data_IF_457814390043
#
_entry.id   IF_457814390043
#
_cell.length_a   1.000
_cell.length_b   1.000
_cell.length_c   1.000
_cell.angle_alpha   90.00
_cell.angle_beta   90.00
_cell.angle_gamma   90.00
#
_symmetry.space_group_name_H-M   'P 1'
#
loop_
_entity.id
_entity.type
_entity.pdbx_description
1 polymer ?
#
# COMPACT_ATOMS: atom_id res chain seq x y z
N UNK A 1 -19.18 -30.62 -8.29
CA UNK A 1 -18.20 -29.79 -8.06
C UNK A 1 -18.68 -28.99 -7.38
N UNK A 2 -18.04 -28.14 -6.42
CA UNK A 2 -18.96 -27.48 -5.58
C UNK A 2 -18.29 -26.04 -5.82
N UNK A 3 -18.74 -25.23 -6.41
CA UNK A 3 -18.13 -23.44 -6.84
C UNK A 3 -18.00 -23.13 -5.72
N UNK A 4 -16.70 -22.24 -5.47
CA UNK A 4 -16.35 -21.30 -4.36
C UNK A 4 -16.25 -20.17 -4.83
N UNK A 5 -16.27 -18.73 -4.38
CA UNK A 5 -15.99 -17.55 -4.68
C UNK A 5 -14.87 -16.91 -3.96
N UNK A 6 -14.02 -16.48 -4.42
CA UNK A 6 -12.67 -15.62 -3.52
C UNK A 6 -12.83 -13.94 -4.18
N UNK A 7 -12.68 -13.16 -2.61
CA UNK A 7 -12.93 -11.94 -2.24
C UNK A 7 -11.57 -11.27 -2.54
N UNK A 8 -10.28 -10.57 -2.95
CA UNK A 8 -9.73 -9.74 -2.46
C UNK A 8 -10.15 -8.26 -2.31
N UNK A 9 -9.92 -8.13 -0.88
CA UNK A 9 -10.47 -6.85 0.02
C UNK A 9 -9.23 -6.02 0.62
N UNK A 10 -9.85 -4.78 0.18
CA UNK A 10 -8.65 -3.77 1.06
C UNK A 10 -9.15 -3.10 1.53
N UNK A 11 -8.98 -2.79 2.95
CA UNK A 11 -9.33 -1.71 3.76
C UNK A 11 -8.54 -0.96 4.31
N UNK A 12 -9.00 0.52 5.00
CA UNK A 12 -8.26 1.25 4.83
C UNK A 12 -8.65 2.96 5.12
N UNK A 13 -8.46 3.65 6.46
CA UNK A 13 -9.00 4.62 7.42
C UNK A 13 -8.51 6.03 5.93
N UNK A 14 -7.94 6.62 5.07
CA UNK A 14 -7.86 7.62 4.68
C UNK A 14 -6.32 8.22 5.62
N UNK A 15 -5.74 7.90 6.69
CA UNK A 15 -5.33 8.56 7.83
C UNK A 15 -3.78 7.87 7.91
N UNK A 16 -3.07 7.07 7.01
CA UNK A 16 -1.79 6.23 6.99
C UNK A 16 -1.92 4.90 7.59
N UNK A 17 -3.40 4.32 7.28
CA UNK A 17 -3.49 2.94 7.57
C UNK A 17 -4.15 2.28 6.95
N UNK A 18 -3.51 0.81 6.23
CA UNK A 18 -4.20 0.25 5.00
C UNK A 18 -3.68 -1.37 5.37
N UNK A 19 -4.55 -2.13 4.53
CA UNK A 19 -4.26 -3.48 4.83
C UNK A 19 -5.46 -4.35 3.53
N UNK A 20 -4.61 -5.44 3.80
CA UNK A 20 -5.22 -6.21 2.02
C UNK A 20 -5.24 -7.60 2.71
N UNK A 21 -6.62 -7.92 2.60
CA UNK A 21 -6.87 -9.62 2.56
C UNK A 21 -7.40 -10.54 1.57
N UNK A 22 -7.84 -11.93 1.85
CA UNK A 22 -8.40 -13.05 1.01
C UNK A 22 -9.30 -13.49 1.75
N UNK A 23 -10.82 -13.12 0.95
CA UNK A 23 -11.74 -13.78 1.66
C UNK A 23 -12.37 -15.59 0.77
N UNK A 24 -12.77 -16.45 0.86
CA UNK A 24 -12.94 -17.85 0.20
C UNK A 24 -14.35 -18.40 1.13
N UNK A 25 -15.45 -17.97 0.34
CA UNK A 25 -16.65 -18.74 0.65
C UNK A 25 -17.48 -19.33 -0.54
N UNK A 26 -18.77 -20.08 -0.54
CA UNK A 26 -19.85 -20.45 -1.38
C UNK A 26 -20.36 -19.61 -2.00
N UNK A 27 -21.19 -18.38 -1.11
CA UNK A 27 -21.37 -17.15 -1.15
C UNK A 27 -20.64 -16.03 -1.50
N UNK A 28 -20.88 -15.02 -2.18
CA UNK A 28 -20.12 -13.68 -2.50
C UNK A 28 -19.99 -12.72 -1.37
N UNK A 29 -21.26 -12.36 -0.47
CA UNK A 29 -20.90 -11.96 0.21
C UNK A 29 -20.54 -12.20 1.82
N UNK A 30 -20.70 -13.89 1.88
CA UNK A 30 -19.78 -14.42 2.72
C UNK A 30 -18.15 -14.42 2.54
N UNK A 31 -17.53 -14.52 1.28
CA UNK A 31 -16.27 -13.90 0.49
C UNK A 31 -15.61 -13.16 0.72
N UNK A 32 -16.60 -11.72 0.79
CA UNK A 32 -16.21 -10.94 0.97
C UNK A 32 -16.18 -9.86 2.24
N UNK A 33 -16.80 -10.62 3.40
CA UNK A 33 -17.26 -10.71 5.00
C UNK A 33 -15.63 -10.78 5.27
N UNK A 34 -15.27 -12.67 5.04
CA UNK A 34 -13.97 -13.29 5.69
C UNK A 34 -12.59 -12.28 4.91
N UNK A 35 -12.81 -12.09 3.89
CA UNK A 35 -11.57 -11.02 3.31
C UNK A 35 -11.56 -9.33 4.04
N UNK A 36 -12.62 -9.11 4.75
CA UNK A 36 -12.98 -8.29 5.62
C UNK A 36 -11.85 -7.90 6.79
N UNK A 37 -12.32 -8.99 7.52
CA UNK A 37 -11.65 -9.64 8.75
C UNK A 37 -10.50 -9.84 8.58
N UNK A 38 -10.12 -10.45 7.53
CA UNK A 38 -8.53 -10.98 7.04
C UNK A 38 -7.81 -9.82 7.13
N UNK A 39 -8.63 -8.50 6.24
CA UNK A 39 -7.94 -7.50 5.59
C UNK A 39 -7.47 -6.60 7.05
N UNK A 40 -8.59 -6.37 8.04
CA UNK A 40 -8.25 -5.51 9.23
C UNK A 40 -6.82 -6.25 10.05
N UNK A 41 -6.98 -7.46 10.33
CA UNK A 41 -6.05 -7.63 10.97
C UNK A 41 -4.32 -7.58 10.87
N UNK A 42 -4.24 -7.15 9.36
CA UNK A 42 -3.49 -7.03 8.34
C UNK A 42 -3.27 -5.76 8.40
N UNK A 43 -3.46 -4.87 9.61
CA UNK A 43 -3.10 -3.37 8.93
C UNK A 43 -1.85 -2.65 9.23
N UNK A 44 -1.15 -2.10 8.11
CA UNK A 44 0.05 -1.30 8.33
C UNK A 44 0.04 0.09 8.58
N UNK A 45 1.35 0.39 9.13
CA UNK A 45 1.03 2.09 9.11
C UNK A 45 2.29 2.61 8.15
N UNK A 46 1.57 3.61 7.22
CA UNK A 46 2.12 4.20 6.00
C UNK A 46 2.80 5.48 6.33
N UNK A 47 4.30 5.77 6.22
CA UNK A 47 4.71 7.05 6.20
C UNK A 47 4.23 8.21 5.42
N UNK A 48 3.60 8.74 5.80
CA UNK A 48 3.16 10.40 4.94
C UNK A 48 3.76 11.84 5.13
N UNK A 49 4.12 12.20 3.81
CA UNK A 49 4.54 13.32 4.19
C UNK A 49 3.60 14.49 4.31
N UNK A 50 4.32 15.94 4.43
CA UNK A 50 3.71 16.77 4.27
C UNK A 50 2.16 17.12 3.28
N UNK A 51 2.78 16.80 2.13
CA UNK A 51 1.92 16.57 0.81
C UNK A 51 1.27 15.71 0.93
N UNK A 52 0.97 14.76 1.60
CA UNK A 52 0.08 13.61 1.61
C UNK A 52 0.52 12.48 0.39
N UNK A 53 1.82 12.19 0.60
CA UNK A 53 2.88 11.53 -0.64
C UNK A 53 3.33 10.51 0.51
N UNK A 54 4.13 9.46 -0.21
CA UNK A 54 5.33 8.72 0.73
C UNK A 54 6.71 9.92 0.50
N UNK A 55 7.25 9.23 1.77
CA UNK A 55 8.77 10.33 2.12
C UNK A 55 9.70 9.86 1.22
N UNK A 56 10.01 9.28 0.61
CA UNK A 56 10.85 8.18 -0.52
C UNK A 56 10.60 7.42 -1.55
N UNK A 57 10.94 7.17 -2.61
CA UNK A 57 11.13 6.47 -3.55
C UNK A 57 11.35 5.01 -2.78
N UNK A 58 10.31 3.88 -3.26
CA UNK A 58 10.69 2.69 -3.16
C UNK A 58 10.21 1.84 -4.03
N UNK A 59 10.51 0.75 -4.13
CA UNK A 59 9.94 -0.38 -4.64
C UNK A 59 9.53 -1.65 -4.17
N UNK A 60 8.18 -1.87 -3.93
CA UNK A 60 8.17 -3.22 -3.41
C UNK A 60 8.39 -4.69 -4.19
N UNK A 61 8.26 -6.00 -3.37
CA UNK A 61 8.25 -6.84 -4.45
C UNK A 61 7.17 -7.90 -3.68
N UNK A 62 6.26 -8.89 -4.26
CA UNK A 62 5.88 -9.64 -3.64
C UNK A 62 5.40 -10.83 -4.86
N UNK A 63 6.03 -11.94 -4.54
CA UNK A 63 6.19 -12.72 -5.78
C UNK A 63 6.70 -12.52 -6.79
N UNK A 64 5.99 -12.58 -8.09
CA UNK A 64 6.71 -12.44 -9.29
C UNK A 64 6.05 -11.05 -9.77
N UNK A 65 5.61 -10.37 -8.38
CA UNK A 65 4.85 -8.84 -8.80
C UNK A 65 5.60 -7.61 -8.37
N UNK A 66 6.54 -6.58 -9.00
CA UNK A 66 7.05 -5.35 -8.09
C UNK A 66 6.10 -4.34 -8.53
N UNK A 67 5.93 -3.31 -7.04
CA UNK A 67 5.44 -1.94 -7.47
C UNK A 67 6.66 -0.62 -7.23
N UNK A 68 6.60 0.26 -8.05
CA UNK A 68 7.46 0.84 -8.15
C UNK A 68 6.94 2.10 -7.54
N UNK A 69 6.89 3.03 -6.52
CA UNK A 69 6.24 3.78 -5.62
C UNK A 69 7.70 5.23 -6.03
N UNK A 70 6.64 6.32 -6.67
CA UNK A 70 7.64 7.05 -6.62
C UNK A 70 7.16 8.48 -6.32
N UNK A 71 7.74 9.24 -5.38
CA UNK A 71 7.24 10.49 -4.40
C UNK A 71 6.71 11.56 -5.37
N UNK A 72 5.63 12.40 -5.13
CA UNK A 72 4.99 13.58 -5.72
C UNK A 72 4.56 14.52 -5.03
N UNK A 73 5.05 15.14 -5.82
CA UNK A 73 4.89 16.97 -5.28
C UNK A 73 3.42 17.22 -4.74
N UNK A 74 2.93 18.34 -4.19
CA UNK A 74 1.36 18.14 -4.32
C UNK A 74 1.04 18.75 -5.89
N UNK A 75 -0.14 18.64 -5.58
CA UNK A 75 -1.24 18.69 -7.12
C UNK A 75 -0.86 17.46 -8.14
N UNK A 76 -0.60 16.83 -7.76
CA UNK A 76 -0.34 15.00 -9.09
C UNK A 76 -1.56 14.47 -8.96
N UNK A 77 -1.96 14.19 -7.80
CA UNK A 77 -2.78 13.49 -7.84
C UNK A 77 -2.36 11.62 -7.00
N UNK A 78 -3.30 10.78 -7.29
CA UNK A 78 -3.20 9.10 -7.54
C UNK A 78 -2.96 8.84 -8.80
N UNK A 79 -1.64 8.54 -9.34
CA UNK A 79 -1.14 7.88 -10.72
C UNK A 79 -1.01 6.50 -10.56
N UNK A 80 -1.84 5.80 -10.35
CA UNK A 80 -1.48 4.38 -10.07
C UNK A 80 -2.22 3.59 -10.90
N UNK A 81 -2.03 2.28 -11.08
CA UNK A 81 -2.81 1.04 -12.06
C UNK A 81 -3.92 0.78 -10.95
N UNK A 82 -4.96 0.05 -11.38
CA UNK A 82 -5.95 -0.26 -10.47
C UNK A 82 -5.82 -1.05 -9.18
N UNK A 83 -4.92 -1.92 -8.84
CA UNK A 83 -4.78 -2.67 -7.83
C UNK A 83 -3.56 -1.74 -6.81
N UNK A 84 -2.97 -0.86 -7.01
CA UNK A 84 -2.27 -0.30 -6.10
C UNK A 84 -3.01 0.60 -6.23
N UNK A 85 -3.95 1.38 -7.16
CA UNK A 85 -4.36 2.52 -6.63
C UNK A 85 -5.29 2.61 -5.74
N UNK A 86 -6.04 1.21 -5.34
CA UNK A 86 -6.82 1.31 -4.27
C UNK A 86 -6.63 1.42 -3.07
N UNK A 87 -4.80 0.63 -2.86
CA UNK A 87 -4.59 0.81 -1.57
C UNK A 87 -3.98 2.13 -1.34
N UNK A 88 -3.40 2.51 -2.22
CA UNK A 88 -2.76 4.13 -2.02
C UNK A 88 -3.59 5.05 -1.56
N UNK A 89 -4.79 5.00 -2.27
CA UNK A 89 -6.19 6.05 -1.83
C UNK A 89 -7.08 5.93 -0.13
N UNK A 90 -6.75 4.18 -0.08
CA UNK A 90 -7.21 3.63 1.18
C UNK A 90 -6.43 3.99 2.85
N UNK A 91 -4.88 4.32 1.90
CA UNK A 91 -4.00 4.46 2.59
C UNK A 91 -3.93 5.98 3.20
N UNK A 92 -4.58 6.81 2.08
CA UNK A 92 -4.54 8.67 2.61
C UNK A 92 -3.61 9.37 1.72
N UNK A 93 -3.00 8.49 0.91
CA UNK A 93 -2.15 9.06 -0.41
C UNK A 93 -2.79 9.60 -1.34
N UNK A 94 -2.34 11.10 -1.32
CA UNK A 94 -3.58 12.25 -2.22
C UNK A 94 -2.58 12.59 -3.60
N UNK A 95 -1.05 12.02 -3.10
CA UNK A 95 0.02 12.27 -4.35
C UNK A 95 1.05 11.49 -4.76
N UNK A 96 0.92 10.64 -5.59
CA UNK A 96 1.82 9.66 -5.97
C UNK A 96 2.07 9.26 -7.82
N UNK A 97 2.69 8.80 -7.83
CA UNK A 97 3.12 8.16 -9.07
C UNK A 97 3.81 6.54 -9.04
N UNK A 98 3.31 5.79 -9.52
CA UNK A 98 3.22 4.13 -9.17
C UNK A 98 3.76 3.24 -10.59
N UNK A 99 4.51 2.21 -10.87
CA UNK A 99 4.59 1.47 -12.09
C UNK A 99 4.70 -0.19 -11.23
N UNK A 100 3.35 -0.75 -12.01
CA UNK A 100 3.87 -1.71 -11.92
C UNK A 100 4.39 -2.71 -12.33
N UNK A 101 5.41 -3.43 -12.23
CA UNK A 101 6.46 -4.22 -13.38
C UNK A 101 6.39 -5.49 -13.16
N UNK A 102 6.98 -6.85 -13.66
CA UNK A 102 6.57 -8.02 -13.95
C UNK A 102 4.94 -8.89 -13.67
N UNK A 103 4.80 -9.64 -12.93
CA UNK A 103 3.66 -10.33 -12.71
C UNK A 103 2.09 -9.17 -13.06
N UNK A 104 0.89 -9.38 -13.47
CA UNK A 104 0.02 -8.28 -13.54
C UNK A 104 -0.99 -9.17 -12.50
N UNK A 105 -0.78 -10.10 -11.83
CA UNK A 105 -1.80 -10.65 -11.16
C UNK A 105 -2.24 -9.87 -9.86
N UNK A 106 -3.21 -9.30 -9.65
CA UNK A 106 -3.87 -8.42 -8.84
C UNK A 106 -3.59 -8.77 -7.47
N UNK A 107 -3.54 -9.59 -6.63
CA UNK A 107 -2.94 -10.22 -5.55
C UNK A 107 -1.74 -9.83 -5.42
N UNK A 108 -0.88 -10.43 -5.85
CA UNK A 108 0.48 -9.84 -5.63
C UNK A 108 0.67 -8.43 -5.81
N UNK A 109 0.46 -7.86 -6.82
CA UNK A 109 0.67 -6.23 -7.51
C UNK A 109 0.05 -5.52 -5.61
N UNK A 110 -1.13 -5.76 -5.45
CA UNK A 110 -1.94 -5.39 -3.66
C UNK A 110 -0.96 -5.49 -2.54
N UNK A 111 0.29 -6.82 -2.92
CA UNK A 111 0.70 -7.41 -1.90
C UNK A 111 1.95 -6.43 -1.49
N UNK A 112 2.46 -6.55 -3.22
CA UNK A 112 3.86 -5.70 -3.16
C UNK A 112 3.74 -4.34 -3.23
N UNK A 113 2.75 -3.73 -2.98
CA UNK A 113 2.42 -2.39 -2.48
C UNK A 113 1.68 -2.22 -1.48
N UNK A 114 1.56 -3.40 -0.44
CA UNK A 114 1.62 -3.22 0.51
C UNK A 114 2.66 -2.99 1.45
N UNK A 115 3.89 -3.90 0.94
CA UNK A 115 4.90 -4.43 1.41
C UNK A 115 5.65 -3.14 0.89
N UNK A 116 5.59 -2.46 0.09
CA UNK A 116 6.13 -1.12 -0.69
C UNK A 116 5.93 0.11 0.78
N UNK A 117 5.00 -0.02 1.07
CA UNK A 117 4.43 0.90 1.84
C UNK A 117 4.63 0.63 3.51
N UNK A 118 4.56 -0.25 4.01
CA UNK A 118 4.92 -0.77 5.34
C UNK A 118 6.89 -0.53 5.51
N UNK A 119 7.74 -0.51 4.14
CA UNK A 119 8.90 -0.37 4.61
C UNK A 119 9.42 1.11 4.47
N UNK A 120 8.78 1.97 3.99
CA UNK A 120 8.88 3.33 4.24
C UNK A 120 9.16 3.63 5.52
N UNK A 121 10.27 4.78 5.85
CA UNK A 121 10.64 5.10 7.32
C UNK A 121 10.34 7.14 7.22
N UNK A 122 10.00 7.25 7.99
CA UNK A 122 9.88 9.18 8.36
C UNK A 122 11.33 9.43 8.64
N UNK A 123 11.24 10.65 8.19
CA UNK A 123 12.56 11.14 8.35
C UNK A 123 13.27 11.49 9.48
N UNK A 124 12.03 11.27 10.77
CA UNK A 124 12.89 11.17 11.91
C UNK A 124 13.93 9.97 12.57
N UNK A 125 12.89 8.74 11.76
CA UNK A 125 13.06 7.60 12.18
C UNK A 125 14.84 7.00 11.65
N UNK A 126 15.17 7.79 10.28
CA UNK A 126 16.03 7.57 9.79
C UNK A 126 17.31 8.39 10.46
N UNK A 127 16.81 9.79 10.85
CA UNK A 127 17.96 10.71 11.91
C UNK A 127 18.27 9.46 13.24
N UNK A 128 17.20 9.35 13.82
CA UNK A 128 17.63 8.29 14.94
C UNK A 128 18.14 7.27 14.53
N UNK A 129 18.52 6.44 13.32
CA UNK A 129 18.90 5.40 13.07
C UNK A 129 20.65 5.90 12.64
N UNK A 130 20.72 7.25 12.04
CA UNK A 130 21.50 7.32 11.51
C UNK A 130 22.68 8.75 12.41
N UNK A 131 21.88 8.45 14.01
CA UNK A 131 22.67 9.80 14.98
C UNK A 131 23.01 11.24 14.38
N UNK A 132 22.04 11.29 13.51
CA UNK A 132 22.01 12.79 12.56
C UNK A 132 21.00 13.65 13.44
N UNK A 133 21.08 14.99 12.93
CA UNK A 133 19.73 15.81 12.91
C UNK A 133 19.20 15.72 11.70
N UNK A 134 17.12 16.34 12.24
CA UNK A 134 16.70 15.49 11.03
C UNK A 134 16.72 16.92 10.07
N UNK A 135 16.95 18.01 10.24
CA UNK A 135 17.44 19.03 9.49
C UNK A 135 18.62 18.17 8.13
N UNK A 136 19.59 17.44 8.67
CA UNK A 136 20.38 17.28 8.12
C UNK A 136 20.39 15.64 6.57
N UNK A 137 18.87 15.33 7.08
CA UNK A 137 18.25 14.44 6.38
C UNK A 137 17.30 14.68 5.58
N UNK A 138 16.70 15.58 5.46
CA UNK A 138 15.73 16.31 4.45
C UNK A 138 16.31 17.59 3.47
N UNK A 139 17.75 17.87 3.73
CA UNK A 139 18.77 18.41 2.82
C UNK A 139 19.28 17.31 2.18
#
# INVERSE_FOLDING_TARGET
RNMRFSALVVVGDGNGHVGAGLGKAAEIPEAIRKGKEDAMKKLVTVALDENSSITHDFTGKFGGASVLLKRSPEGTGVIAGGPARSVCELAGIKNIRTKSLGSNNKQNVVLATIEALSQLKTPEEVARLRGKSVENIRA
#
